data_IF_196906314231
#
_entry.id   IF_196906314231
#
_cell.length_a   1.000
_cell.length_b   1.000
_cell.length_c   1.000
_cell.angle_alpha   90.00
_cell.angle_beta   90.00
_cell.angle_gamma   90.00
#
_symmetry.space_group_name_H-M   'P 1'
#
loop_
_entity.id
_entity.type
_entity.pdbx_description
1 polymer ?
#
# COMPACT_ATOMS: atom_id res chain seq x y z
N UNK A 1 -18.15 1.95 6.87
CA UNK A 1 -19.34 0.94 7.40
C UNK A 1 -18.36 -0.16 7.32
N UNK A 2 -17.84 -0.57 6.94
CA UNK A 2 -17.56 -2.27 6.84
C UNK A 2 -15.93 -2.13 7.93
N UNK A 3 -15.28 -1.33 8.16
CA UNK A 3 -14.06 -0.97 8.95
C UNK A 3 -14.60 -0.38 10.25
N UNK A 4 -15.09 0.36 10.14
CA UNK A 4 -15.90 0.89 11.39
C UNK A 4 -16.86 -0.55 12.58
N UNK A 5 -17.07 -1.60 11.77
CA UNK A 5 -17.69 -2.81 12.68
C UNK A 5 -16.51 -3.55 12.96
N UNK A 6 -15.63 -3.66 11.99
CA UNK A 6 -14.51 -4.46 12.55
C UNK A 6 -14.05 -4.09 13.50
N UNK A 7 -13.68 -2.24 13.96
CA UNK A 7 -12.67 -1.59 14.77
C UNK A 7 -13.57 -1.60 16.21
N UNK A 8 -15.32 -1.50 16.06
CA UNK A 8 -15.81 -1.59 17.29
C UNK A 8 -15.47 -3.04 17.86
N UNK A 9 -15.01 -3.92 17.71
CA UNK A 9 -15.13 -5.04 18.87
C UNK A 9 -13.38 -5.01 19.35
N UNK A 10 -12.05 -4.65 18.74
CA UNK A 10 -10.93 -4.06 19.43
C UNK A 10 -11.23 -2.86 20.44
N UNK A 11 -11.85 -2.46 20.17
CA UNK A 11 -12.00 -0.73 20.67
C UNK A 11 -13.02 -1.36 22.00
N UNK A 12 -13.94 -1.98 22.12
CA UNK A 12 -14.60 -2.18 23.43
C UNK A 12 -13.41 -2.64 24.47
N UNK A 13 -12.59 -2.99 24.29
CA UNK A 13 -11.55 -3.68 24.96
C UNK A 13 -10.11 -2.98 25.15
N UNK A 14 -9.94 -2.41 24.30
CA UNK A 14 -8.34 -1.35 24.62
C UNK A 14 -8.50 -0.05 24.34
N UNK A 15 -10.08 0.37 24.48
CA UNK A 15 -9.85 1.85 24.09
C UNK A 15 -8.60 3.33 24.88
N UNK A 16 -8.40 3.64 23.94
CA UNK A 16 -7.48 5.17 24.39
C UNK A 16 -7.79 6.04 23.64
N UNK A 17 -8.41 7.13 25.00
CA UNK A 17 -8.68 8.15 24.16
C UNK A 17 -7.76 8.53 23.69
N UNK A 18 -7.43 9.61 22.16
CA UNK A 18 -6.70 10.08 21.82
C UNK A 18 -6.26 11.78 22.38
N UNK A 19 -5.05 12.22 22.43
CA UNK A 19 -4.71 13.33 22.96
C UNK A 19 -5.20 14.45 21.73
N UNK A 20 -5.17 15.28 21.71
CA UNK A 20 -4.93 16.60 21.09
C UNK A 20 -3.51 16.53 19.79
N UNK A 21 -2.81 16.19 20.80
CA UNK A 21 -1.41 16.16 19.92
C UNK A 21 -1.94 14.93 18.87
N UNK A 22 -2.57 13.39 18.85
CA UNK A 22 -2.70 12.92 17.69
C UNK A 22 -3.36 13.49 16.78
N UNK A 23 -4.28 14.19 16.72
CA UNK A 23 -5.12 14.62 15.90
C UNK A 23 -5.00 15.33 14.24
N UNK A 24 -3.34 15.62 14.16
CA UNK A 24 -2.96 15.92 13.05
C UNK A 24 -2.33 14.12 12.39
N UNK A 25 -2.19 13.49 13.35
CA UNK A 25 -1.88 12.22 12.53
C UNK A 25 -3.25 11.22 12.10
N UNK A 26 -4.57 11.62 12.49
CA UNK A 26 -5.64 11.38 12.19
C UNK A 26 -5.57 11.58 10.88
N UNK A 27 -5.78 12.82 11.24
CA UNK A 27 -6.30 13.84 9.79
C UNK A 27 -5.06 13.46 8.67
N UNK A 28 -4.23 13.01 8.93
CA UNK A 28 -3.65 12.34 7.64
C UNK A 28 -3.54 11.23 7.07
N UNK A 29 -3.80 10.40 8.36
CA UNK A 29 -4.39 8.61 8.03
C UNK A 29 -6.12 9.26 7.43
N UNK A 30 -7.07 9.59 8.00
CA UNK A 30 -8.08 9.85 7.16
C UNK A 30 -8.27 10.57 5.71
N UNK A 31 -7.37 11.33 5.56
CA UNK A 31 -7.10 11.88 4.08
C UNK A 31 -6.23 10.66 3.56
N UNK A 32 -5.40 10.49 4.11
CA UNK A 32 -4.12 9.30 2.92
C UNK A 32 -5.23 8.11 2.53
N UNK A 33 -6.05 7.56 3.63
CA UNK A 33 -7.04 6.53 3.64
C UNK A 33 -8.43 6.34 2.43
N UNK A 34 -8.74 7.87 2.47
CA UNK A 34 -10.02 8.01 1.16
C UNK A 34 -9.17 8.47 0.07
N UNK A 35 -8.31 8.98 0.13
CA UNK A 35 -7.62 9.48 -1.12
C UNK A 35 -6.85 8.51 -2.00
N UNK A 36 -6.36 7.38 -1.06
CA UNK A 36 -5.91 6.13 -1.92
C UNK A 36 -7.01 5.71 -2.76
N UNK A 37 -8.07 4.62 -2.73
CA UNK A 37 -9.06 4.39 -3.30
C UNK A 37 -9.73 5.75 -4.23
N UNK A 38 -9.66 6.73 -3.62
CA UNK A 38 -10.28 7.71 -4.61
C UNK A 38 -9.96 7.54 -6.09
N UNK A 39 -8.12 8.17 -5.96
CA UNK A 39 -7.12 8.46 -6.99
C UNK A 39 -6.97 6.79 -7.92
N UNK A 40 -7.48 5.48 -7.07
CA UNK A 40 -7.81 4.27 -7.85
C UNK A 40 -8.83 4.11 -8.82
N UNK A 41 -9.97 4.87 -8.40
CA UNK A 41 -11.24 4.55 -9.21
C UNK A 41 -11.27 5.70 -10.05
N UNK A 42 -10.40 6.74 -9.72
CA UNK A 42 -10.23 7.64 -10.88
C UNK A 42 -9.62 7.65 -11.91
N UNK A 43 -8.18 6.61 -11.99
CA UNK A 43 -7.51 5.89 -12.63
C UNK A 43 -7.69 5.09 -13.67
N UNK A 44 -8.80 4.03 -12.81
CA UNK A 44 -9.30 3.57 -14.07
C UNK A 44 -10.23 4.01 -14.73
N UNK A 45 -11.03 5.00 -14.71
CA UNK A 45 -11.56 5.51 -15.47
C UNK A 45 -10.78 6.38 -16.98
N UNK A 46 -9.74 6.69 -16.58
CA UNK A 46 -8.90 7.29 -17.59
C UNK A 46 -7.90 6.07 -18.48
N UNK A 47 -7.75 4.85 -17.93
CA UNK A 47 -6.77 4.34 -18.57
C UNK A 47 -7.26 2.57 -18.83
N UNK A 48 -6.74 2.13 -20.02
CA UNK A 48 -7.96 0.73 -20.09
C UNK A 48 -7.13 -0.51 -18.76
N UNK A 49 -7.69 -1.05 -18.59
CA UNK A 49 -7.76 -2.14 -17.56
C UNK A 49 -6.09 -2.89 -17.95
N UNK A 50 -6.12 -3.24 -18.91
CA UNK A 50 -4.78 -3.54 -18.80
C UNK A 50 -3.86 -2.88 -18.83
N UNK A 51 -3.32 -1.23 -18.92
CA UNK A 51 -2.44 -1.46 -18.42
C UNK A 51 -2.16 -1.06 -17.00
N UNK A 52 -3.03 -1.07 -16.62
CA UNK A 52 -3.37 -1.33 -14.47
C UNK A 52 -3.15 -2.51 -13.99
N UNK A 53 -3.12 -3.72 -14.51
CA UNK A 53 -3.05 -4.76 -13.90
C UNK A 53 -1.11 -4.67 -13.59
N UNK A 54 0.16 -4.01 -14.78
CA UNK A 54 0.84 -4.15 -13.99
C UNK A 54 1.47 -3.53 -13.14
N UNK A 55 0.78 -2.43 -13.04
CA UNK A 55 1.10 -0.84 -12.58
C UNK A 55 0.75 -1.09 -10.96
N UNK A 56 -0.60 -1.94 -10.91
CA UNK A 56 -1.09 -2.44 -9.01
C UNK A 56 -0.17 -3.29 -8.60
N UNK A 57 0.75 -4.15 -9.82
CA UNK A 57 2.05 -5.05 -8.73
C UNK A 57 2.84 -4.34 -8.77
N UNK A 58 3.25 -3.00 -9.29
CA UNK A 58 4.38 -2.33 -9.05
C UNK A 58 4.51 -1.50 -7.53
N UNK A 59 3.11 -1.33 -7.50
CA UNK A 59 2.63 -0.86 -5.95
C UNK A 59 3.32 -1.60 -4.99
N UNK A 60 3.06 -2.63 -4.45
CA UNK A 60 3.42 -3.69 -4.05
C UNK A 60 4.95 -3.30 -2.91
N UNK A 61 6.13 -3.26 -4.62
CA UNK A 61 7.40 -3.13 -4.32
C UNK A 61 7.67 -1.86 -3.71
N UNK A 62 7.12 -0.64 -4.11
CA UNK A 62 7.49 0.77 -3.87
C UNK A 62 6.83 0.98 -2.42
N UNK A 63 5.89 0.38 -1.73
CA UNK A 63 5.03 0.62 -0.74
C UNK A 63 5.97 -0.06 0.32
N UNK A 64 6.82 -1.59 -0.34
CA UNK A 64 7.76 -2.10 0.56
C UNK A 64 8.61 -1.36 1.53
N UNK A 65 9.40 -0.67 -0.11
CA UNK A 65 10.76 0.18 0.04
C UNK A 65 10.53 1.22 1.12
N UNK A 66 9.26 1.73 0.63
CA UNK A 66 8.54 3.19 1.55
C UNK A 66 8.44 2.68 2.80
N UNK A 67 8.23 2.01 3.30
CA UNK A 67 7.93 1.50 4.82
C UNK A 67 9.01 1.25 5.22
N UNK A 68 9.95 0.38 4.76
CA UNK A 68 11.31 0.06 5.16
C UNK A 68 12.35 1.80 5.22
N UNK A 69 11.97 2.25 4.58
CA UNK A 69 12.43 3.95 4.56
C UNK A 69 11.91 4.75 5.88
N UNK A 70 10.03 4.89 5.84
CA UNK A 70 10.38 5.01 7.24
C UNK A 70 9.90 4.70 8.39
N UNK A 71 9.81 3.55 8.78
CA UNK A 71 9.37 3.03 9.66
C UNK A 71 11.06 2.57 9.98
N UNK A 72 12.44 2.46 9.47
CA UNK A 72 13.70 2.48 9.81
C UNK A 72 13.87 0.89 10.92
N UNK A 73 13.24 0.09 10.35
CA UNK A 73 12.97 -1.55 10.98
C UNK A 73 14.18 -2.11 10.73
N UNK A 74 15.05 -2.73 11.57
CA UNK A 74 15.62 -3.73 11.44
C UNK A 74 15.94 -4.45 10.45
N UNK A 75 15.79 -4.83 9.55
CA UNK A 75 15.92 -5.40 8.20
C UNK A 75 16.53 -7.45 8.53
N UNK A 76 15.89 -8.13 9.11
CA UNK A 76 15.97 -9.56 9.19
C UNK A 76 16.09 -10.06 7.83
N UNK A 77 16.60 -11.02 8.61
CA UNK A 77 17.28 -12.18 6.88
C UNK A 77 15.71 -12.26 6.40
N UNK A 78 14.61 -12.81 6.96
CA UNK A 78 13.01 -12.69 5.89
C UNK A 78 13.29 -12.27 5.18
N UNK A 79 13.14 -10.46 5.42
CA UNK A 79 12.94 -9.06 4.81
C UNK A 79 13.82 -9.31 3.72
N UNK A 80 14.80 -9.41 3.89
CA UNK A 80 15.54 -9.74 2.58
C UNK A 80 15.32 -10.66 1.57
N UNK A 81 14.56 -11.65 2.14
CA UNK A 81 14.18 -13.13 1.23
C UNK A 81 13.00 -12.44 0.57
N UNK A 82 12.11 -11.78 1.10
CA UNK A 82 10.64 -10.28 1.01
C UNK A 82 11.33 -9.98 -0.08
N UNK A 83 12.28 -9.01 -0.36
CA UNK A 83 13.10 -8.30 -1.13
C UNK A 83 13.20 -8.87 -2.25
N UNK A 84 14.28 -10.36 -2.29
CA UNK A 84 14.17 -10.58 -3.60
C UNK A 84 13.58 -11.27 -4.08
N UNK A 85 12.30 -11.31 -3.97
CA UNK A 85 10.81 -11.79 -4.41
C UNK A 85 10.28 -10.44 -4.88
N UNK A 86 10.06 -9.72 -4.14
CA UNK A 86 9.37 -8.80 -4.86
C UNK A 86 10.42 -8.09 -6.73
N UNK A 87 11.56 -8.09 -5.79
CA UNK A 87 12.10 -7.82 -7.11
C UNK A 87 12.40 -8.59 -8.31
N UNK A 88 12.25 -9.91 -7.75
CA UNK A 88 11.95 -10.95 -9.06
C UNK A 88 10.79 -10.64 -9.75
N UNK A 89 9.65 -10.44 -9.06
CA UNK A 89 8.54 -10.03 -9.37
C UNK A 89 8.40 -9.02 -10.46
N UNK A 90 8.93 -7.88 -10.13
CA UNK A 90 9.21 -6.75 -10.43
C UNK A 90 10.31 -6.87 -12.37
N UNK A 91 10.79 -7.56 -11.98
CA UNK A 91 11.48 -7.70 -12.87
C UNK A 91 11.26 -8.58 -14.01
N UNK A 92 10.38 -9.61 -13.36
CA UNK A 92 9.34 -10.39 -14.42
C UNK A 92 8.50 -9.94 -15.52
N UNK A 93 7.60 -9.16 -14.92
CA UNK A 93 6.88 -7.98 -15.48
C UNK A 93 7.49 -6.91 -16.44
N UNK A 94 8.61 -6.53 -15.86
CA UNK A 94 9.42 -5.52 -16.91
C UNK A 94 9.84 -6.33 -18.54
N UNK A 95 10.07 -7.51 -17.88
CA UNK A 95 10.10 -8.54 -19.03
C UNK A 95 8.96 -8.75 -20.16
N UNK A 96 7.85 -8.78 -19.49
CA UNK A 96 7.05 -9.20 -20.11
C UNK A 96 6.14 -7.92 -21.15
N UNK A 97 6.60 -6.56 -20.70
CA UNK A 97 6.56 -5.57 -21.06
C UNK A 97 6.77 -5.30 -22.29
N UNK A 98 8.28 -5.96 -22.20
CA UNK A 98 9.05 -6.11 -24.12
C UNK A 98 8.80 -6.98 -24.80
N UNK A 99 8.20 -8.17 -24.47
CA UNK A 99 7.67 -9.17 -25.05
C UNK A 99 5.91 -8.52 -25.90
N UNK A 100 5.53 -7.45 -25.04
CA UNK A 100 4.11 -7.06 -25.56
C UNK A 100 4.16 -6.04 -26.63
N UNK A 101 5.13 -5.65 -26.70
CA UNK A 101 5.62 -4.48 -27.66
C UNK A 101 6.19 -4.74 -28.27
N UNK A 102 6.15 -5.93 -28.95
CA UNK A 102 6.92 -6.32 -29.87
C UNK A 102 6.27 -7.37 -30.92
#
# INVERSE_FOLDING_TARGET
AMLSVFALVPSLFVWVTPGVADIPALVLLAVSGTAAPYCMVRGMVHAEVTIIGPIEYLRLPITATLAWIIFSETTDRWTWVGAVVIVGAAYYMARQEHKAAG
#
